data_IF_468743285763
#
_entry.id   IF_468743285763
#
_cell.length_a   1.000
_cell.length_b   1.000
_cell.length_c   1.000
_cell.angle_alpha   90.00
_cell.angle_beta   90.00
_cell.angle_gamma   90.00
#
_symmetry.space_group_name_H-M   'P 1'
#
loop_
_entity.id
_entity.type
_entity.pdbx_description
1 polymer ?
#
# COMPACT_ATOMS: atom_id res chain seq x y z
N UNK A 1 -29.52 -32.40 -10.66
CA UNK A 1 -30.95 -32.12 -9.81
C UNK A 1 -31.14 -30.45 -10.31
N UNK A 2 -31.82 -30.57 -11.12
CA UNK A 2 -32.63 -29.19 -11.59
C UNK A 2 -33.73 -28.85 -10.38
N UNK A 3 -34.25 -29.21 -9.83
CA UNK A 3 -35.09 -28.73 -8.95
C UNK A 3 -34.46 -28.80 -7.36
N UNK A 4 -35.25 -28.22 -6.31
CA UNK A 4 -35.03 -28.16 -4.86
C UNK A 4 -36.32 -28.90 -4.64
N UNK A 5 -36.07 -29.78 -3.84
CA UNK A 5 -37.58 -30.49 -3.09
C UNK A 5 -36.88 -30.45 -2.10
N UNK A 6 -38.87 -30.13 -1.30
CA UNK A 6 -38.77 -29.54 -0.08
C UNK A 6 -39.81 -30.44 0.57
N UNK A 7 -39.75 -31.89 1.39
CA UNK A 7 -40.86 -32.53 2.24
C UNK A 7 -40.84 -32.06 3.40
N UNK A 8 -42.19 -32.31 4.08
CA UNK A 8 -43.28 -32.26 5.11
C UNK A 8 -42.66 -30.85 5.69
N UNK A 9 -42.42 -29.83 5.08
CA UNK A 9 -42.73 -28.41 5.52
C UNK A 9 -42.81 -28.17 7.39
N UNK A 10 -42.32 -28.05 8.33
CA UNK A 10 -43.09 -27.96 9.59
C UNK A 10 -42.69 -26.76 10.47
N UNK A 11 -41.88 -26.08 9.75
CA UNK A 11 -41.08 -25.29 10.17
C UNK A 11 -42.29 -23.82 11.19
N UNK A 12 -41.88 -23.52 12.38
CA UNK A 12 -42.61 -22.63 12.80
C UNK A 12 -44.48 -23.20 13.02
N UNK A 13 -44.90 -21.95 11.97
CA UNK A 13 -46.58 -22.07 11.74
C UNK A 13 -46.56 -22.84 9.81
N UNK A 14 -45.96 -23.65 9.56
CA UNK A 14 -46.23 -24.74 8.48
C UNK A 14 -46.53 -25.61 8.59
N UNK A 15 -47.62 -26.22 7.99
CA UNK A 15 -48.77 -27.18 8.28
C UNK A 15 -47.70 -28.71 7.44
N UNK A 16 -46.53 -28.78 7.53
CA UNK A 16 -46.00 -30.19 7.04
C UNK A 16 -46.21 -30.12 5.48
N UNK A 17 -46.32 -29.25 4.34
CA UNK A 17 -46.46 -29.38 3.57
C UNK A 17 -45.26 -30.06 2.29
N UNK A 18 -45.08 -30.55 1.33
CA UNK A 18 -44.33 -30.51 0.09
C UNK A 18 -44.39 -29.57 -0.87
N UNK A 19 -43.08 -28.65 -1.20
CA UNK A 19 -42.84 -28.07 -2.19
C UNK A 19 -41.65 -27.98 -3.56
N UNK A 20 -41.89 -28.22 -4.18
CA UNK A 20 -40.63 -28.47 -5.41
C UNK A 20 -40.43 -27.48 -5.92
N UNK A 21 -39.00 -26.87 -6.06
CA UNK A 21 -38.91 -25.11 -6.70
C UNK A 21 -37.54 -25.43 -7.50
N UNK A 22 -38.37 -24.83 -9.14
CA UNK A 22 -37.38 -24.84 -9.92
C UNK A 22 -36.18 -24.02 -9.66
N UNK A 23 -34.61 -24.86 -9.87
CA UNK A 23 -33.24 -23.55 -10.02
C UNK A 23 -33.41 -22.93 -10.94
N UNK A 24 -32.32 -22.56 -10.77
CA UNK A 24 -31.80 -21.28 -12.11
C UNK A 24 -32.77 -20.17 -12.44
N UNK A 25 -33.95 -20.01 -11.58
CA UNK A 25 -34.80 -19.06 -11.99
C UNK A 25 -34.98 -18.22 -10.59
N UNK A 26 -35.54 -16.76 -11.04
CA UNK A 26 -36.04 -15.88 -10.18
C UNK A 26 -37.81 -16.18 -9.44
N UNK A 27 -37.26 -16.60 -8.00
CA UNK A 27 -38.39 -17.16 -7.41
C UNK A 27 -38.76 -16.27 -6.43
N UNK A 28 -39.92 -15.79 -6.62
CA UNK A 28 -40.68 -15.03 -5.61
C UNK A 28 -41.58 -15.65 -4.70
N UNK A 29 -41.42 -15.34 -3.32
CA UNK A 29 -42.28 -16.67 -1.87
C UNK A 29 -43.49 -15.16 -1.54
N UNK A 30 -44.38 -15.40 -2.22
CA UNK A 30 -45.70 -14.39 -1.74
C UNK A 30 -46.94 -14.71 -0.68
N UNK A 31 -47.57 -13.61 -0.28
CA UNK A 31 -48.61 -14.19 0.57
C UNK A 31 -49.00 -13.07 1.56
N UNK A 32 -50.10 -13.31 2.71
CA UNK A 32 -50.31 -12.31 3.55
C UNK A 32 -49.15 -12.56 4.85
N UNK A 33 -49.11 -11.30 5.49
CA UNK A 33 -48.39 -11.45 6.40
C UNK A 33 -48.89 -12.77 7.49
N UNK A 34 -47.33 -13.22 8.38
CA UNK A 34 -47.91 -14.31 8.54
C UNK A 34 -48.45 -15.96 8.19
N UNK A 35 -48.06 -16.10 6.79
CA UNK A 35 -48.38 -16.83 5.86
C UNK A 35 -47.48 -18.23 6.00
N UNK A 36 -46.04 -17.83 6.70
CA UNK A 36 -44.79 -18.36 6.56
C UNK A 36 -43.75 -18.49 5.66
N UNK A 37 -43.78 -17.40 5.00
CA UNK A 37 -43.02 -17.01 3.70
C UNK A 37 -41.66 -17.01 4.20
N UNK A 38 -41.39 -16.39 5.32
CA UNK A 38 -39.81 -16.24 6.33
C UNK A 38 -39.67 -17.64 6.77
N UNK A 39 -40.27 -18.43 6.95
CA UNK A 39 -40.35 -19.82 7.92
C UNK A 39 -39.55 -20.87 6.66
N UNK A 40 -40.00 -20.58 5.56
CA UNK A 40 -39.69 -21.52 4.27
C UNK A 40 -38.60 -20.80 3.90
N UNK A 41 -38.65 -19.57 3.83
CA UNK A 41 -37.23 -18.71 3.30
C UNK A 41 -36.15 -19.02 3.93
N UNK A 42 -36.37 -17.74 4.93
CA UNK A 42 -35.03 -17.81 5.94
C UNK A 42 -34.59 -19.31 6.89
N UNK A 43 -36.13 -19.50 7.50
CA UNK A 43 -35.66 -21.26 8.52
C UNK A 43 -35.73 -22.16 8.38
N UNK A 44 -36.08 -22.87 6.91
CA UNK A 44 -35.99 -23.62 6.32
C UNK A 44 -34.60 -23.21 5.15
N UNK A 45 -34.90 -23.05 4.05
CA UNK A 45 -33.84 -22.70 2.89
C UNK A 45 -32.63 -22.29 3.89
N UNK A 46 -32.23 -20.99 3.79
CA UNK A 46 -31.21 -20.65 4.65
C UNK A 46 -30.51 -21.25 5.40
N UNK A 47 -31.39 -21.89 6.20
CA UNK A 47 -30.52 -22.78 7.56
C UNK A 47 -30.03 -23.69 6.71
N UNK A 48 -30.76 -24.80 6.89
CA UNK A 48 -30.58 -25.58 6.40
C UNK A 48 -29.16 -25.74 5.36
N UNK A 49 -29.47 -24.84 4.01
CA UNK A 49 -28.49 -24.56 2.79
C UNK A 49 -26.85 -24.02 3.48
N UNK A 50 -27.22 -23.33 5.04
CA UNK A 50 -26.18 -22.68 5.65
C UNK A 50 -25.40 -23.82 6.46
N UNK A 51 -26.34 -24.67 7.03
CA UNK A 51 -25.57 -25.65 8.07
C UNK A 51 -24.99 -26.68 7.13
N UNK A 52 -26.06 -27.37 6.35
CA UNK A 52 -24.99 -28.66 5.42
C UNK A 52 -23.58 -27.55 4.70
N UNK A 53 -23.41 -26.65 4.14
CA UNK A 53 -22.55 -26.37 3.59
C UNK A 53 -21.07 -26.25 4.57
N UNK A 54 -21.76 -25.60 5.78
CA UNK A 54 -20.63 -25.09 6.91
C UNK A 54 -19.86 -26.68 7.42
N UNK A 55 -20.96 -27.69 7.61
CA UNK A 55 -20.41 -29.11 7.92
C UNK A 55 -20.00 -29.94 6.87
N UNK A 56 -20.08 -29.72 6.17
CA UNK A 56 -18.32 -29.39 5.21
C UNK A 56 -17.33 -29.32 4.97
N UNK A 57 -16.64 -27.90 5.59
CA UNK A 57 -15.89 -27.47 5.38
C UNK A 57 -14.91 -27.61 6.91
N UNK A 58 -15.57 -28.29 7.86
CA UNK A 58 -14.79 -28.35 9.12
C UNK A 58 -14.64 -29.99 9.43
N UNK A 59 -13.44 -30.63 9.55
CA UNK A 59 -12.96 -31.77 10.30
C UNK A 59 -13.18 -31.78 11.69
N UNK A 60 -14.83 -32.42 12.22
CA UNK A 60 -14.36 -32.04 13.63
C UNK A 60 -15.21 -30.59 14.03
N UNK A 61 -15.79 -30.14 12.63
CA UNK A 61 -16.65 -28.82 13.10
C UNK A 61 -17.92 -28.29 13.76
N UNK A 62 -18.64 -30.08 13.79
CA UNK A 62 -19.72 -30.29 14.91
C UNK A 62 -19.29 -30.32 16.33
N UNK A 63 -18.47 -29.71 16.88
CA UNK A 63 -18.29 -29.74 18.11
C UNK A 63 -17.90 -28.14 18.11
N UNK A 64 -17.42 -27.51 17.19
CA UNK A 64 -17.15 -25.42 17.80
C UNK A 64 -18.36 -24.58 16.79
N UNK A 65 -18.92 -25.33 15.86
CA UNK A 65 -20.59 -24.62 15.00
C UNK A 65 -21.58 -24.08 16.59
N UNK A 66 -22.28 -23.45 16.49
CA UNK A 66 -22.95 -23.42 17.03
C UNK A 66 -23.83 -24.89 16.55
N UNK A 67 -24.63 -25.34 17.26
CA UNK A 67 -25.67 -25.80 16.39
C UNK A 67 -26.70 -25.44 15.72
N UNK A 68 -26.40 -25.17 14.48
CA UNK A 68 -27.86 -24.88 13.68
C UNK A 68 -29.06 -26.11 13.81
N UNK A 69 -30.04 -25.95 14.58
CA UNK A 69 -31.19 -26.92 14.85
C UNK A 69 -31.34 -27.07 13.32
N UNK A 70 -31.29 -28.11 13.00
CA UNK A 70 -32.29 -28.54 11.74
C UNK A 70 -33.55 -28.24 11.68
N UNK A 71 -33.65 -28.26 10.52
CA UNK A 71 -35.21 -27.50 10.19
C UNK A 71 -35.85 -28.55 10.42
N UNK A 72 -37.58 -28.27 11.08
CA UNK A 72 -38.42 -29.34 11.16
C UNK A 72 -39.09 -29.41 9.13
N UNK A 73 -37.87 -30.95 8.52
CA UNK A 73 -38.69 -31.23 7.41
C UNK A 73 -38.10 -32.51 7.65
N UNK A 74 -39.09 -33.24 6.68
CA UNK A 74 -38.78 -34.45 6.73
C UNK A 74 -37.46 -34.95 5.48
N UNK A 75 -37.82 -34.11 4.53
CA UNK A 75 -35.98 -34.18 3.62
C UNK A 75 -36.38 -33.36 2.90
N UNK A 76 -34.64 -32.55 2.57
CA UNK A 76 -34.86 -31.68 1.52
C UNK A 76 -33.93 -32.22 -0.04
N UNK A 77 -33.73 -32.44 -0.97
CA UNK A 77 -33.17 -32.59 -1.24
C UNK A 77 -32.72 -31.56 -2.54
N UNK A 78 -31.44 -31.42 -3.81
CA UNK A 78 -31.47 -30.45 -4.27
C UNK A 78 -31.07 -29.22 -3.88
N UNK A 79 -30.52 -28.68 -2.40
CA UNK A 79 -30.38 -27.94 -1.37
C UNK A 79 -28.98 -27.09 -2.26
N UNK A 80 -28.83 -25.88 -2.26
CA UNK A 80 -27.36 -25.59 -2.69
C UNK A 80 -26.85 -24.76 -1.87
N UNK A 81 -25.81 -24.54 -1.71
CA UNK A 81 -25.00 -23.07 -0.47
C UNK A 81 -25.54 -21.94 -0.71
N UNK A 82 -26.49 -22.00 0.55
CA UNK A 82 -27.26 -20.25 0.69
C UNK A 82 -26.59 -18.96 1.00
N UNK A 83 -27.03 -18.02 0.85
CA UNK A 83 -26.88 -16.23 1.38
C UNK A 83 -28.15 -15.81 1.25
N UNK A 84 -28.38 -15.34 2.81
CA UNK A 84 -29.46 -14.73 3.72
C UNK A 84 -29.00 -13.21 3.28
N UNK A 85 -29.84 -12.59 2.77
CA UNK A 85 -29.70 -11.04 2.60
C UNK A 85 -31.18 -10.54 3.51
N UNK A 86 -30.64 -9.97 4.40
CA UNK A 86 -31.81 -9.76 5.62
C UNK A 86 -31.72 -8.06 5.49
N UNK A 87 -32.99 -7.40 5.90
CA UNK A 87 -33.13 -6.07 5.83
C UNK A 87 -32.52 -5.23 6.62
N UNK A 88 -31.97 -5.55 7.87
CA UNK A 88 -30.80 -4.88 9.05
C UNK A 88 -30.07 -5.51 8.91
N UNK A 89 -28.80 -4.12 8.50
CA UNK A 89 -27.26 -4.08 8.60
C UNK A 89 -26.69 -4.80 9.55
N UNK A 90 -25.46 -5.89 9.71
CA UNK A 90 -24.87 -6.30 10.57
C UNK A 90 -24.32 -4.45 11.31
N UNK A 91 -24.49 -4.73 12.63
CA UNK A 91 -24.02 -3.94 13.94
C UNK A 91 -22.89 -3.04 13.23
N UNK A 92 -22.92 -1.43 12.67
CA UNK A 92 -22.01 -0.96 12.37
C UNK A 92 -21.04 -0.51 14.04
N UNK A 93 -19.46 -0.75 13.77
CA UNK A 93 -18.88 0.25 14.61
C UNK A 93 -18.57 1.56 13.91
N UNK A 94 -17.71 2.69 15.12
CA UNK A 94 -17.74 3.57 14.72
C UNK A 94 -16.50 3.60 13.93
N UNK A 95 -15.58 3.16 13.38
CA UNK A 95 -14.77 2.41 12.42
C UNK A 95 -14.77 2.15 11.35
N UNK A 96 -16.20 1.44 11.15
CA UNK A 96 -16.87 1.43 9.60
C UNK A 96 -17.32 2.40 9.19
N UNK A 97 -16.70 2.18 7.62
CA UNK A 97 -16.85 3.42 6.26
C UNK A 97 -17.82 2.58 5.41
N UNK A 98 -18.52 2.91 4.35
CA UNK A 98 -18.79 2.24 3.09
C UNK A 98 -17.70 1.62 2.53
N UNK A 99 -16.47 2.14 2.55
CA UNK A 99 -15.33 1.67 1.73
C UNK A 99 -14.56 0.72 2.34
N UNK A 100 -14.96 0.65 3.93
CA UNK A 100 -14.36 -1.06 4.20
C UNK A 100 -15.43 -1.87 3.56
N UNK A 101 -16.84 -1.66 3.88
CA UNK A 101 -17.42 -2.90 4.15
C UNK A 101 -17.69 -3.30 2.25
N UNK A 102 -17.63 -2.14 1.29
CA UNK A 102 -17.43 -3.07 0.06
C UNK A 102 -16.49 -3.28 -0.18
N UNK A 103 -15.47 -3.18 0.54
CA UNK A 103 -13.96 -3.94 -0.08
C UNK A 103 -13.09 -2.46 -0.60
N UNK A 104 -13.72 -1.54 -1.44
CA UNK A 104 -13.18 -0.61 -1.93
C UNK A 104 -12.02 0.14 -1.56
N UNK A 105 -12.07 0.65 0.35
CA UNK A 105 -11.15 1.10 0.86
C UNK A 105 -9.87 -0.13 0.79
N UNK A 106 -9.83 -1.03 0.74
CA UNK A 106 -8.67 -2.28 0.45
C UNK A 106 -7.74 -1.82 -0.35
N UNK A 107 -8.64 -1.19 -1.54
CA UNK A 107 -8.00 -1.30 -3.10
C UNK A 107 -7.57 -0.02 -3.09
N UNK A 108 -8.01 0.68 -2.84
CA UNK A 108 -7.93 2.14 -2.75
C UNK A 108 -6.23 1.84 -2.11
N UNK A 109 -6.02 1.67 -0.64
CA UNK A 109 -5.35 1.50 -0.15
C UNK A 109 -4.23 0.85 -0.98
N UNK A 110 -4.09 0.17 -1.35
CA UNK A 110 -3.37 -0.83 -2.83
C UNK A 110 -2.76 -0.10 -3.93
N UNK A 111 -3.81 0.88 -4.09
CA UNK A 111 -3.45 2.04 -5.26
C UNK A 111 -3.12 2.79 -4.64
N UNK A 112 -2.56 3.32 -4.16
CA UNK A 112 -2.03 4.79 -3.49
C UNK A 112 -0.71 4.02 -2.79
N UNK A 113 -0.59 2.45 -2.44
CA UNK A 113 0.76 2.20 -1.99
C UNK A 113 1.88 1.92 -3.17
N UNK A 114 0.87 1.69 -4.51
CA UNK A 114 1.57 1.07 -5.68
C UNK A 114 2.24 2.45 -6.39
N UNK A 115 1.22 3.45 -6.77
CA UNK A 115 1.30 4.35 -7.71
C UNK A 115 1.01 5.76 -7.52
N UNK A 116 0.78 5.76 -5.55
CA UNK A 116 0.43 7.23 -5.05
C UNK A 116 2.16 8.03 -5.09
N UNK A 117 2.42 9.06 -5.59
CA UNK A 117 3.29 9.70 -5.25
C UNK A 117 3.35 10.58 -4.14
N UNK A 118 3.60 10.16 -3.14
CA UNK A 118 4.40 10.94 -1.96
C UNK A 118 4.83 12.32 -1.78
N UNK A 119 4.26 13.26 -1.11
CA UNK A 119 4.39 14.85 -1.30
C UNK A 119 4.90 14.84 0.33
N UNK A 120 5.66 16.21 0.31
CA UNK A 120 6.16 16.55 1.80
C UNK A 120 5.12 17.49 2.36
N UNK A 121 4.54 17.29 3.61
CA UNK A 121 3.51 17.92 3.90
C UNK A 121 3.99 19.12 4.42
N UNK A 122 4.99 19.74 4.34
CA UNK A 122 5.85 20.99 4.87
C UNK A 122 5.60 22.01 3.91
N UNK A 123 6.17 21.25 2.41
CA UNK A 123 6.38 22.21 0.88
C UNK A 123 5.79 21.91 0.05
N UNK A 124 5.02 20.50 0.03
CA UNK A 124 4.27 20.03 -1.49
C UNK A 124 5.05 19.44 -1.94
N UNK A 125 6.79 19.23 -1.95
CA UNK A 125 7.58 18.58 -2.86
C UNK A 125 7.63 17.34 -3.07
N UNK A 126 7.22 17.22 -4.19
CA UNK A 126 6.99 15.39 -4.52
C UNK A 126 7.83 15.06 -4.09
N UNK A 127 8.02 13.33 -3.55
CA UNK A 127 9.04 12.88 -2.79
C UNK A 127 9.29 11.45 -3.52
N UNK A 128 9.93 11.82 -5.09
CA UNK A 128 10.31 10.42 -5.69
C UNK A 128 11.58 9.40 -5.02
N UNK A 129 11.31 8.45 -5.24
CA UNK A 129 11.78 7.45 -4.85
C UNK A 129 12.75 6.58 -6.36
N UNK A 130 14.00 6.77 -6.06
CA UNK A 130 14.94 6.70 -6.79
C UNK A 130 16.51 5.50 -7.16
N UNK A 131 15.55 4.18 -7.98
CA UNK A 131 17.35 3.43 -7.78
C UNK A 131 18.75 4.24 -8.46
N UNK A 132 19.63 3.47 -8.18
CA UNK A 132 21.21 3.89 -8.75
C UNK A 132 20.78 3.65 -10.61
N UNK A 133 20.40 2.89 -10.87
CA UNK A 133 20.42 2.75 -12.21
C UNK A 133 19.67 3.60 -12.47
N UNK A 134 18.46 4.21 -12.81
CA UNK A 134 17.71 5.14 -12.99
C UNK A 134 18.16 6.37 -12.78
N UNK A 135 18.95 6.69 -11.83
CA UNK A 135 19.69 7.57 -11.53
C UNK A 135 20.81 8.21 -12.62
N UNK A 136 21.48 6.77 -12.66
CA UNK A 136 22.45 7.20 -13.37
C UNK A 136 22.56 7.47 -14.99
N UNK A 137 21.16 6.57 -15.17
CA UNK A 137 20.57 6.62 -17.02
C UNK A 137 19.89 8.07 -17.47
N UNK A 138 19.54 8.74 -15.81
CA UNK A 138 19.03 9.94 -15.88
C UNK A 138 19.91 11.06 -16.05
N UNK A 139 21.18 10.61 -15.65
CA UNK A 139 22.43 11.67 -15.80
C UNK A 139 22.80 11.40 -17.25
N UNK A 140 23.06 10.23 -17.97
CA UNK A 140 23.25 9.97 -19.40
C UNK A 140 22.60 10.96 -19.77
N UNK A 141 21.12 11.04 -20.24
CA UNK A 141 20.59 11.36 -20.96
C UNK A 141 20.26 13.14 -20.90
N UNK A 142 21.28 13.58 -19.82
CA UNK A 142 21.83 15.19 -19.81
C UNK A 142 22.43 15.16 -21.40
N UNK A 143 22.57 16.59 -21.64
CA UNK A 143 23.58 17.19 -22.69
C UNK A 143 24.89 16.34 -22.79
N UNK A 144 25.44 16.28 -23.93
CA UNK A 144 27.28 15.82 -23.70
C UNK A 144 27.61 17.29 -22.89
N UNK A 145 29.05 16.63 -22.46
CA UNK A 145 29.83 18.06 -22.59
C UNK A 145 29.39 19.24 -21.03
N UNK A 146 27.95 19.14 -20.48
CA UNK A 146 27.89 19.24 -19.31
C UNK A 146 28.67 18.87 -18.12
N UNK A 147 29.02 19.85 -17.39
CA UNK A 147 29.76 19.84 -16.19
C UNK A 147 28.97 19.91 -14.84
N UNK A 148 28.68 18.37 -13.93
CA UNK A 148 28.04 18.33 -13.07
C UNK A 148 28.71 17.95 -11.70
N UNK A 149 28.62 18.53 -10.85
CA UNK A 149 28.86 18.49 -9.05
C UNK A 149 28.06 17.69 -8.75
N UNK A 150 28.58 17.19 -8.20
CA UNK A 150 28.08 15.72 -7.11
C UNK A 150 27.81 16.50 -5.64
N UNK A 151 27.17 16.42 -4.93
CA UNK A 151 26.70 17.21 -3.84
C UNK A 151 25.66 16.58 -2.63
N UNK A 152 26.40 16.11 -1.39
CA UNK A 152 25.24 15.57 -0.62
C UNK A 152 25.59 16.48 0.47
N UNK A 153 23.88 16.77 0.56
CA UNK A 153 23.48 17.61 2.28
C UNK A 153 23.52 16.98 3.30
N UNK A 154 24.56 16.97 4.09
CA UNK A 154 24.74 16.89 5.43
C UNK A 154 24.24 17.65 6.70
N UNK A 155 23.50 16.75 7.60
CA UNK A 155 23.40 17.67 9.15
C UNK A 155 23.36 16.94 9.71
N UNK A 156 24.94 17.91 10.50
CA UNK A 156 25.76 17.28 11.29
C UNK A 156 24.65 17.06 12.85
N UNK A 157 24.68 16.45 14.00
CA UNK A 157 24.05 16.74 15.28
C UNK A 157 25.41 17.22 16.14
N UNK A 158 26.28 17.01 15.55
CA UNK A 158 27.51 17.39 16.83
C UNK A 158 28.30 18.76 16.06
N UNK A 159 28.57 19.85 17.16
CA UNK A 159 28.87 21.11 16.80
C UNK A 159 30.10 21.30 16.43
N UNK A 160 31.21 20.28 16.95
CA UNK A 160 32.94 19.89 16.85
C UNK A 160 33.40 19.21 15.92
N UNK A 161 34.07 19.32 15.40
CA UNK A 161 34.99 18.20 14.20
C UNK A 161 34.64 17.85 13.30
N UNK A 162 32.76 17.58 12.77
CA UNK A 162 32.46 17.34 12.33
C UNK A 162 33.03 16.69 11.07
N UNK A 163 33.76 17.58 10.21
CA UNK A 163 34.31 17.53 9.02
C UNK A 163 34.99 16.57 9.27
N UNK A 164 36.35 16.46 10.11
CA UNK A 164 37.59 15.86 10.61
C UNK A 164 36.92 14.33 10.04
N UNK A 165 36.35 13.52 10.06
CA UNK A 165 35.63 12.34 9.55
C UNK A 165 35.54 12.34 8.17
N UNK A 166 35.00 13.40 7.55
CA UNK A 166 34.96 13.26 5.79
C UNK A 166 36.32 13.28 5.33
N UNK A 167 37.19 14.20 6.19
CA UNK A 167 38.40 14.20 5.73
C UNK A 167 39.41 13.14 5.69
N UNK A 168 39.10 12.14 6.78
CA UNK A 168 39.59 11.06 7.07
C UNK A 168 39.07 10.05 5.60
N UNK A 169 38.20 10.10 5.43
CA UNK A 169 37.67 8.99 4.31
C UNK A 169 37.91 9.68 2.75
N UNK A 170 38.77 11.08 2.73
CA UNK A 170 39.60 10.99 1.32
C UNK A 170 38.74 12.75 0.84
N UNK A 171 37.47 13.20 1.75
CA UNK A 171 36.97 14.31 0.86
C UNK A 171 37.62 15.83 1.05
N UNK A 172 37.94 16.32 0.28
CA UNK A 172 38.65 17.82 0.74
C UNK A 172 37.61 18.82 0.26
N UNK A 173 36.87 18.79 -0.04
CA UNK A 173 35.90 20.16 -1.06
C UNK A 173 34.63 19.79 -0.13
N UNK A 174 34.12 20.73 0.47
CA UNK A 174 32.83 21.53 0.95
C UNK A 174 32.32 22.64 0.57
N UNK A 175 30.98 22.32 0.41
CA UNK A 175 30.14 23.77 0.05
C UNK A 175 29.70 24.16 1.30
N UNK A 176 29.53 25.74 2.03
CA UNK A 176 28.50 26.21 3.29
C UNK A 176 27.70 27.54 2.85
N UNK A 177 26.38 27.10 2.76
CA UNK A 177 25.80 28.35 2.11
C UNK A 177 26.16 29.05 1.34
N UNK A 178 26.47 27.98 0.00
CA UNK A 178 26.88 28.71 -1.49
C UNK A 178 28.03 28.76 -1.77
N UNK A 179 28.93 28.69 -0.58
CA UNK A 179 30.25 29.22 -0.99
C UNK A 179 31.11 28.10 -0.96
N UNK A 180 32.42 27.55 -1.39
CA UNK A 180 33.06 25.94 -1.44
C UNK A 180 34.46 26.47 -1.28
N UNK A 181 34.85 25.73 -0.06
CA UNK A 181 35.78 25.64 0.76
C UNK A 181 36.50 23.79 0.92
N UNK A 182 38.00 24.48 0.90
CA UNK A 182 39.05 23.18 1.14
C UNK A 182 38.61 23.08 2.38
N UNK A 183 38.71 21.81 2.96
CA UNK A 183 39.06 20.93 4.35
C UNK A 183 39.97 20.71 4.70
N UNK A 184 41.12 21.29 4.08
CA UNK A 184 42.44 20.99 4.12
C UNK A 184 43.42 22.04 4.78
N UNK A 185 42.65 23.07 4.38
CA UNK A 185 42.39 24.59 5.32
C UNK A 185 41.91 24.99 6.10
N UNK A 186 42.76 24.90 7.63
CA UNK A 186 42.05 25.36 9.40
C UNK A 186 40.73 26.72 9.02
N UNK A 187 40.79 28.12 7.82
CA UNK A 187 39.87 28.48 7.82
C UNK A 187 38.88 28.23 6.92
N UNK A 188 37.99 27.49 7.41
CA UNK A 188 36.28 27.56 6.89
C UNK A 188 35.05 27.59 7.98
N UNK A 189 34.35 28.29 7.24
CA UNK A 189 32.86 28.63 8.61
C UNK A 189 32.58 26.79 9.34
N UNK A 190 32.75 26.48 10.87
CA UNK A 190 32.27 25.60 10.97
C UNK A 190 30.55 25.25 10.83
N UNK A 191 30.03 26.37 10.95
CA UNK A 191 28.46 26.47 11.02
C UNK A 191 28.05 27.09 9.68
N UNK A 192 26.91 26.46 9.16
CA UNK A 192 26.22 27.50 8.30
C UNK A 192 24.58 26.25 7.94
N UNK A 193 23.55 27.12 7.23
CA UNK A 193 21.98 26.54 7.17
C UNK A 193 22.28 25.16 6.24
N UNK A 194 23.17 25.36 5.16
CA UNK A 194 22.63 24.18 4.58
C UNK A 194 24.86 24.28 4.34
N UNK A 195 25.28 22.51 4.19
CA UNK A 195 26.27 21.77 4.65
C UNK A 195 26.13 20.80 3.83
N UNK A 196 27.12 21.08 2.33
CA UNK A 196 26.98 20.38 0.88
C UNK A 196 28.45 19.44 1.34
N UNK A 197 28.82 18.12 1.16
CA UNK A 197 29.77 17.82 0.66
C UNK A 197 30.15 17.50 -0.69
N UNK A 198 30.93 17.87 -1.44
CA UNK A 198 31.01 17.92 -2.76
C UNK A 198 32.21 16.42 -2.79
N UNK A 199 31.31 15.41 -3.63
CA UNK A 199 31.60 14.06 -3.79
C UNK A 199 32.60 14.16 -5.18
N UNK A 200 32.15 14.82 -5.70
CA UNK A 200 32.97 14.41 -7.63
C UNK A 200 32.15 15.55 -8.77
N UNK A 201 33.19 15.40 -9.21
CA UNK A 201 32.96 16.70 -10.57
C UNK A 201 32.96 15.92 -12.19
N UNK A 202 32.24 15.66 -12.62
CA UNK A 202 32.15 14.73 -13.82
C UNK A 202 31.89 15.71 -15.24
N UNK A 203 32.37 15.45 -15.97
CA UNK A 203 31.89 15.87 -17.49
C UNK A 203 31.02 14.88 -18.19
N UNK A 204 29.58 15.24 -18.75
CA UNK A 204 28.99 14.11 -19.78
C UNK A 204 29.89 13.68 -20.94
N UNK A 205 30.32 12.53 -21.11
CA UNK A 205 30.68 11.87 -22.20
C UNK A 205 30.53 10.98 -22.27
N UNK A 206 30.80 10.56 -24.02
CA UNK A 206 30.67 8.65 -24.03
C UNK A 206 31.65 7.56 -22.87
N UNK A 207 30.74 6.51 -22.52
CA UNK A 207 31.70 5.42 -21.89
C UNK A 207 31.76 5.85 -20.17
N UNK A 208 31.45 7.14 -19.56
CA UNK A 208 31.56 7.62 -18.53
C UNK A 208 30.21 6.50 -17.28
N UNK A 209 29.90 5.63 -17.80
CA UNK A 209 28.59 5.27 -16.87
C UNK A 209 29.29 4.33 -15.72
N UNK A 210 30.68 3.87 -15.86
CA UNK A 210 30.70 3.14 -14.45
C UNK A 210 31.30 4.32 -13.54
N UNK A 211 31.88 5.39 -14.01
CA UNK A 211 32.16 6.50 -13.05
C UNK A 211 31.31 7.20 -12.36
N UNK A 212 30.33 7.43 -13.36
CA UNK A 212 28.70 8.15 -12.79
C UNK A 212 28.49 7.21 -11.65
N UNK A 213 28.62 5.87 -11.93
CA UNK A 213 27.98 4.55 -10.77
C UNK A 213 28.76 4.75 -9.49
N UNK A 214 29.92 4.96 -9.20
CA UNK A 214 30.65 4.60 -8.59
C UNK A 214 30.20 6.38 -7.52
N UNK A 215 30.89 7.38 -8.18
CA UNK A 215 29.80 8.41 -7.52
C UNK A 215 28.88 8.49 -6.83
N UNK A 216 27.83 8.14 -7.89
CA UNK A 216 26.51 7.86 -7.14
C UNK A 216 26.08 6.95 -6.08
N UNK A 217 26.92 5.78 -5.70
CA UNK A 217 26.83 5.17 -5.00
C UNK A 217 27.69 5.59 -3.58
N UNK A 218 28.66 6.58 -3.64
CA UNK A 218 29.88 6.93 -3.19
C UNK A 218 28.66 7.79 -2.83
N UNK A 219 28.10 8.97 -2.87
CA UNK A 219 27.35 9.83 -2.63
C UNK A 219 26.15 9.50 -1.46
N UNK A 220 25.47 8.27 -1.97
CA UNK A 220 24.63 7.48 -0.93
C UNK A 220 25.21 7.01 0.23
N UNK A 221 26.41 6.52 -0.13
CA UNK A 221 27.22 5.69 1.37
C UNK A 221 27.42 7.12 2.60
N UNK A 222 27.02 8.40 1.93
CA UNK A 222 26.95 9.56 2.95
C UNK A 222 26.09 10.06 3.30
N UNK A 223 25.48 9.67 2.52
CA UNK A 223 23.91 10.59 3.16
C UNK A 223 22.70 9.71 1.94
N UNK A 224 21.05 10.05 2.26
CA UNK A 224 20.47 10.17 1.68
C UNK A 224 19.86 10.98 0.34
N UNK A 225 20.46 11.82 0.09
CA UNK A 225 19.85 13.31 -0.60
C UNK A 225 20.99 13.53 -1.46
N UNK A 226 21.19 12.73 -2.53
CA UNK A 226 22.09 13.21 -3.91
C UNK A 226 21.83 14.93 -4.30
N UNK A 227 22.22 15.63 -4.50
CA UNK A 227 22.31 16.73 -5.17
C UNK A 227 23.09 16.96 -6.54
N UNK A 228 22.44 17.28 -7.51
CA UNK A 228 23.50 17.43 -9.11
C UNK A 228 23.13 19.36 -9.35
N UNK A 229 24.28 19.60 -9.63
CA UNK A 229 24.15 21.22 -9.70
C UNK A 229 24.99 21.20 -11.21
N UNK A 230 23.80 21.84 -11.85
CA UNK A 230 24.37 22.16 -13.31
C UNK A 230 25.00 23.12 -13.88
N UNK A 231 25.60 23.85 -14.79
CA UNK A 231 26.21 25.29 -15.08
C UNK A 231 24.85 26.17 -15.05
N UNK A 232 23.87 25.72 -15.42
CA UNK A 232 22.45 26.32 -16.27
C UNK A 232 21.72 26.83 -14.67
N UNK A 233 22.04 26.73 -13.49
CA UNK A 233 22.03 26.79 -12.33
C UNK A 233 20.68 25.88 -11.80
N UNK A 234 19.95 24.82 -12.58
CA UNK A 234 19.03 23.74 -12.21
C UNK A 234 19.52 22.32 -11.44
N UNK A 235 19.37 22.81 -10.02
CA UNK A 235 19.31 21.85 -9.38
C UNK A 235 18.79 20.47 -9.60
N UNK A 236 19.24 19.61 -9.35
CA UNK A 236 18.64 17.89 -9.82
C UNK A 236 18.81 17.17 -8.16
N UNK A 237 17.70 17.00 -7.99
CA UNK A 237 17.21 16.23 -7.16
C UNK A 237 17.26 14.46 -6.19
N UNK A 238 17.87 13.79 -6.05
CA UNK A 238 18.05 12.13 -6.43
C UNK A 238 17.65 12.00 -4.52
N UNK A 239 17.14 10.83 -4.37
CA UNK A 239 17.11 10.10 -2.96
C UNK A 239 16.66 8.73 -3.50
N UNK A 240 17.07 7.96 -2.69
CA UNK A 240 16.82 6.51 -2.63
C UNK A 240 15.16 6.07 -1.62
N UNK A 241 14.99 7.10 -0.37
CA UNK A 241 14.03 7.05 0.55
C UNK A 241 13.25 8.09 0.20
N UNK A 242 11.76 8.42 0.66
CA UNK A 242 10.82 9.68 0.54
C UNK A 242 11.19 10.46 1.72
N UNK A 243 12.38 11.21 1.03
CA UNK A 243 12.87 12.07 2.29
C UNK A 243 13.05 13.39 1.25
N UNK A 244 12.19 14.56 1.99
CA UNK A 244 12.13 15.61 1.24
C UNK A 244 13.62 16.59 0.91
N UNK A 245 13.95 17.05 0.51
CA UNK A 245 15.49 17.83 -0.22
C UNK A 245 15.55 18.94 0.26
N UNK A 246 14.32 19.98 0.33
CA UNK A 246 13.95 21.09 1.56
C UNK A 246 13.86 21.24 2.59
N UNK A 247 13.47 20.43 3.05
CA UNK A 247 13.68 20.38 4.69
C UNK A 247 13.53 19.12 5.22
N UNK A 248 13.74 18.48 4.80
CA UNK A 248 14.46 16.60 5.79
C UNK A 248 13.23 16.28 6.18
N UNK A 249 11.76 16.38 6.18
CA UNK A 249 11.24 15.63 6.09
C UNK A 249 11.20 14.38 5.62
#
# INVERSE_FOLDING_TARGET
MSELIIEGAAEHNLKGFDITIPKQKIIAITGVSGSGKSSLALDIIYKEGQRRYLSTLLPGGNRLLPRFEKAKVREITGLSPTLGLKQHPTPFNSRSTIGTLTGIYGLLRVLYAKIGIPHCPSCNFPLPTWTVSEIVNEILNLPKGEKLTFLVPIFPKKKKQWWKRYLKEGFTKIRIDGCVYDMTEERFPDKGQRIEIMVDRIIVKEGIKGRIRDSVELAFRLGNILTIERPDKKTLFFTLAPICPQCGF
#
